data_IF_501556866937
#
_entry.id   IF_501556866937
#
_cell.length_a   1.000
_cell.length_b   1.000
_cell.length_c   1.000
_cell.angle_alpha   90.00
_cell.angle_beta   90.00
_cell.angle_gamma   90.00
#
_symmetry.space_group_name_H-M   'P 1'
#
loop_
_entity.id
_entity.type
_entity.pdbx_description
1 polymer ?
#
# COMPACT_ATOMS: atom_id res chain seq x y z
N UNK A 1 -9.58 -2.92 -5.87
CA UNK A 1 -10.76 -2.25 -6.68
C UNK A 1 -9.29 -0.99 -7.18
N UNK A 2 -9.53 -0.35 -7.85
CA UNK A 2 -8.36 0.64 -8.77
C UNK A 2 -8.91 2.26 -8.31
N UNK A 3 -8.49 3.27 -7.89
CA UNK A 3 -9.19 4.67 -7.61
C UNK A 3 -9.28 4.73 -9.44
N UNK A 4 -10.40 5.56 -10.13
CA UNK A 4 -10.18 5.85 -11.53
C UNK A 4 -9.66 6.45 -12.24
N UNK A 5 -8.70 7.71 -11.17
CA UNK A 5 -7.72 8.53 -11.60
C UNK A 5 -6.19 7.30 -11.93
N UNK A 6 -6.37 6.18 -11.17
CA UNK A 6 -4.97 5.40 -11.21
C UNK A 6 -4.92 4.52 -12.63
N UNK A 7 -6.23 4.11 -12.56
CA UNK A 7 -6.96 3.61 -14.06
C UNK A 7 -6.65 4.53 -15.35
N UNK A 8 -6.91 5.53 -15.27
CA UNK A 8 -6.60 6.47 -16.37
C UNK A 8 -4.90 6.55 -16.71
N UNK A 9 -4.33 6.64 -15.69
CA UNK A 9 -2.63 6.79 -15.54
C UNK A 9 -2.37 5.51 -15.86
N UNK A 10 -2.57 4.18 -15.61
CA UNK A 10 -2.43 2.92 -16.28
C UNK A 10 -2.65 2.73 -17.65
N UNK A 11 -4.06 2.66 -18.15
CA UNK A 11 -4.25 3.00 -19.34
C UNK A 11 -3.33 3.38 -20.52
N UNK A 12 -3.07 4.89 -20.22
CA UNK A 12 -2.39 5.69 -20.70
C UNK A 12 -0.85 5.67 -20.86
N UNK A 13 -0.48 4.99 -19.84
CA UNK A 13 0.79 4.23 -19.96
C UNK A 13 0.85 3.15 -20.71
N UNK A 14 0.12 1.80 -20.62
CA UNK A 14 0.06 0.87 -21.42
C UNK A 14 -0.37 1.23 -23.43
N UNK A 15 -1.06 2.51 -23.58
CA UNK A 15 -1.34 2.86 -24.98
C UNK A 15 0.14 3.89 -25.27
N UNK A 16 0.96 4.06 -24.87
CA UNK A 16 2.49 4.96 -24.63
C UNK A 16 3.12 3.54 -25.19
N UNK A 17 3.45 2.74 -24.52
CA UNK A 17 4.21 1.46 -24.66
C UNK A 17 3.58 0.39 -25.44
N UNK A 18 2.02 0.69 -25.95
CA UNK A 18 1.68 0.05 -27.12
C UNK A 18 1.11 -1.51 -26.07
N UNK A 19 0.60 -1.82 -25.40
CA UNK A 19 0.16 -2.90 -24.87
C UNK A 19 -0.57 -3.12 -25.09
N UNK A 20 -0.92 -4.67 -25.85
CA UNK A 20 -3.13 -4.61 -25.92
C UNK A 20 -2.96 -5.53 -24.73
N UNK A 21 -2.12 -6.63 -24.29
CA UNK A 21 -2.73 -7.56 -23.77
C UNK A 21 -1.76 -8.00 -22.34
N UNK A 22 -1.73 -8.92 -21.58
CA UNK A 22 -0.94 -9.41 -20.72
C UNK A 22 -0.23 -8.38 -19.45
N UNK A 23 1.00 -8.92 -19.06
CA UNK A 23 1.20 -7.44 -17.95
C UNK A 23 1.63 -6.22 -18.68
N UNK A 24 1.33 -5.24 -17.64
CA UNK A 24 1.90 -3.68 -17.84
C UNK A 24 2.95 -3.41 -17.94
N UNK A 25 3.83 -3.83 -16.63
CA UNK A 25 5.12 -3.79 -16.63
C UNK A 25 6.06 -4.95 -16.95
N UNK A 26 6.48 -4.49 -18.21
CA UNK A 26 7.76 -5.20 -18.65
C UNK A 26 9.06 -5.01 -18.67
N UNK A 27 10.25 -5.89 -18.80
CA UNK A 27 11.36 -5.73 -18.40
C UNK A 27 11.93 -5.25 -20.19
N UNK A 28 13.03 -5.04 -20.12
CA UNK A 28 13.52 -5.02 -21.92
C UNK A 28 13.29 -6.36 -22.70
N UNK A 29 13.32 -6.93 -22.10
CA UNK A 29 13.03 -8.39 -23.07
C UNK A 29 11.63 -8.72 -23.12
N UNK A 30 10.69 -7.82 -22.90
CA UNK A 30 9.45 -7.61 -22.63
C UNK A 30 8.42 -8.87 -22.04
N UNK A 31 9.11 -9.05 -21.13
CA UNK A 31 8.72 -10.21 -19.81
C UNK A 31 8.05 -9.64 -18.82
N UNK A 32 7.24 -9.49 -18.16
CA UNK A 32 6.86 -9.49 -16.84
C UNK A 32 7.69 -8.99 -16.04
N UNK A 33 7.84 -7.94 -15.24
CA UNK A 33 8.57 -7.45 -13.88
C UNK A 33 8.09 -8.77 -13.17
N UNK A 34 9.06 -8.74 -12.26
CA UNK A 34 9.35 -9.96 -11.54
C UNK A 34 9.34 -9.16 -9.82
N UNK A 35 9.22 -9.69 -8.67
CA UNK A 35 8.89 -8.85 -7.68
C UNK A 35 10.39 -8.61 -6.92
N UNK A 36 11.26 -9.38 -7.33
CA UNK A 36 12.64 -9.53 -7.00
C UNK A 36 12.97 -7.82 -7.88
N UNK A 37 12.95 -7.57 -9.27
CA UNK A 37 13.33 -6.80 -9.77
C UNK A 37 12.64 -5.78 -9.09
N UNK A 38 11.30 -5.49 -9.12
CA UNK A 38 10.50 -4.18 -8.13
C UNK A 38 11.19 -4.17 -6.69
N UNK A 39 11.28 -5.27 -5.89
CA UNK A 39 12.71 -4.64 -4.97
C UNK A 39 13.93 -4.64 -5.15
N UNK A 40 14.52 -5.00 -6.01
CA UNK A 40 15.56 -3.69 -6.29
C UNK A 40 15.38 -2.36 -6.79
N UNK A 41 14.97 -2.19 -7.58
CA UNK A 41 14.50 -1.34 -8.41
C UNK A 41 14.57 0.30 -7.38
N UNK A 42 13.05 -0.59 -6.78
CA UNK A 42 12.81 0.90 -4.98
C UNK A 42 14.30 0.88 -3.92
N UNK A 43 14.96 -0.03 -4.08
CA UNK A 43 16.15 0.02 -3.61
C UNK A 43 17.27 0.75 -4.07
N UNK A 44 17.44 1.05 -5.07
CA UNK A 44 17.75 1.54 -6.07
C UNK A 44 17.71 3.22 -6.18
N UNK A 45 16.42 3.09 -5.94
CA UNK A 45 15.91 4.86 -5.37
C UNK A 45 15.97 5.52 -4.74
N UNK A 46 16.57 4.67 -3.32
CA UNK A 46 16.39 5.03 -1.91
C UNK A 46 18.16 5.98 -1.99
N UNK A 47 18.98 5.69 -2.96
CA UNK A 47 19.97 6.12 -2.63
C UNK A 47 20.30 7.33 -3.17
N UNK A 48 19.16 7.77 -4.50
CA UNK A 48 18.87 9.16 -4.66
C UNK A 48 17.82 9.87 -4.21
N UNK A 49 16.93 9.36 -3.35
CA UNK A 49 15.92 9.98 -2.67
C UNK A 49 16.50 9.95 -1.17
N UNK A 50 17.69 9.91 -1.02
CA UNK A 50 18.20 10.18 0.41
C UNK A 50 17.61 9.28 1.80
N UNK A 51 16.90 8.50 1.25
CA UNK A 51 15.90 7.84 2.27
C UNK A 51 16.69 6.32 2.52
N UNK A 52 16.68 5.63 3.79
CA UNK A 52 16.85 4.37 4.80
C UNK A 52 16.53 3.57 3.63
N UNK A 53 17.48 2.56 2.99
CA UNK A 53 16.68 1.56 2.53
C UNK A 53 15.81 0.45 3.24
N UNK A 54 16.29 0.10 4.46
CA UNK A 54 15.67 -0.69 5.27
C UNK A 54 14.33 -0.59 5.62
N UNK A 55 13.58 0.82 5.46
CA UNK A 55 12.12 1.21 5.50
C UNK A 55 11.53 0.80 4.40
N UNK A 56 12.05 1.14 2.86
CA UNK A 56 10.74 0.96 1.71
C UNK A 56 11.53 -0.61 1.01
N UNK A 57 9.97 -1.19 0.71
CA UNK A 57 10.61 -2.20 0.68
C UNK A 57 8.16 -2.39 0.03
N UNK A 58 7.78 -3.08 -0.65
CA UNK A 58 6.32 -3.04 -0.96
C UNK A 58 5.19 -3.02 0.12
N UNK A 59 5.84 -4.07 0.56
CA UNK A 59 5.11 -4.52 2.32
C UNK A 59 4.85 -3.42 2.84
N UNK A 60 5.79 -2.67 3.24
CA UNK A 60 5.68 -1.46 3.87
C UNK A 60 4.92 -0.23 3.94
N UNK A 61 4.97 -0.09 2.32
CA UNK A 61 4.03 0.71 1.02
C UNK A 61 2.56 0.17 2.09
N UNK A 62 2.14 -0.89 1.58
CA UNK A 62 1.26 -1.35 1.72
C UNK A 62 0.48 -1.33 3.16
N UNK A 63 1.33 -1.33 4.49
CA UNK A 63 1.00 -0.73 5.56
C UNK A 63 0.97 0.51 5.72
N UNK A 64 2.03 1.62 5.39
CA UNK A 64 1.52 3.07 4.96
C UNK A 64 0.50 3.25 4.45
N UNK A 65 -0.53 2.29 3.21
CA UNK A 65 -1.44 2.51 2.80
C UNK A 65 -2.59 2.62 3.90
N UNK A 66 -2.58 0.85 4.17
CA UNK A 66 -3.78 0.53 5.60
C UNK A 66 -3.87 1.41 6.93
N UNK A 67 -2.76 2.61 7.25
CA UNK A 67 -2.85 3.21 8.00
C UNK A 67 -3.18 4.66 7.14
N UNK A 68 -3.13 4.83 5.94
CA UNK A 68 -3.52 6.09 5.68
C UNK A 68 -5.16 5.99 5.51
N UNK A 69 -5.80 4.82 5.02
CA UNK A 69 -7.32 4.67 4.48
C UNK A 69 -7.86 4.77 6.08
N UNK A 70 -7.36 3.34 6.78
CA UNK A 70 -8.06 4.02 8.28
C UNK A 70 -8.02 5.47 9.23
N UNK A 71 -7.25 5.81 9.13
CA UNK A 71 -7.18 7.24 9.59
C UNK A 71 -8.22 8.72 9.07
N UNK A 72 -8.92 8.02 7.46
CA UNK A 72 -9.92 8.34 6.88
C UNK A 72 -11.15 7.75 7.32
N UNK A 73 -11.08 6.40 6.89
CA UNK A 73 -12.63 5.31 7.11
C UNK A 73 -13.12 4.99 8.23
N UNK A 74 -12.26 4.66 9.22
CA UNK A 74 -11.89 4.26 10.58
C UNK A 74 -13.31 2.80 10.25
N UNK A 75 -12.95 2.19 9.48
CA UNK A 75 -13.86 0.95 8.96
C UNK A 75 -12.35 -0.28 8.30
N UNK A 76 -12.58 -1.06 9.56
CA UNK A 76 -11.50 -2.49 9.45
C UNK A 76 -12.09 -3.07 8.42
N UNK A 77 -13.53 -3.32 8.15
CA UNK A 77 -13.92 -4.44 7.63
C UNK A 77 -14.00 -3.97 5.68
N UNK A 78 -13.92 -2.47 5.96
CA UNK A 78 -13.89 -2.12 4.39
C UNK A 78 -12.66 -1.80 4.01
N UNK A 79 -11.51 -1.73 4.53
CA UNK A 79 -9.99 -1.67 4.61
C UNK A 79 -9.56 -3.09 4.56
N UNK A 80 -10.20 -4.16 4.91
CA UNK A 80 -9.64 -5.62 4.16
C UNK A 80 -10.43 -6.37 3.22
N UNK A 81 -11.41 -5.48 2.87
CA UNK A 81 -11.73 -5.66 1.23
C UNK A 81 -11.46 -4.96 0.35
N UNK A 82 -10.38 -3.87 0.93
CA UNK A 82 -9.83 -2.94 -0.41
C UNK A 82 -8.56 -3.84 -0.17
N UNK A 83 -8.03 -4.11 0.89
CA UNK A 83 -6.63 -4.87 0.95
C UNK A 83 -7.00 -6.48 0.32
N UNK A 84 -8.25 -6.95 -0.10
CA UNK A 84 -7.96 -8.58 0.00
C UNK A 84 -7.87 -9.45 0.79
N UNK A 85 -7.95 -9.24 2.05
CA UNK A 85 -7.92 -9.89 2.88
C UNK A 85 -9.30 -10.75 3.53
N UNK A 86 -8.77 -12.36 3.45
CA UNK A 86 -10.39 -12.77 3.40
C UNK A 86 -10.49 -12.50 5.16
N UNK A 87 -9.54 -12.43 5.98
CA UNK A 87 -9.88 -12.06 7.73
C UNK A 87 -9.79 -10.69 8.07
N UNK A 88 -10.34 -10.27 8.79
CA UNK A 88 -10.18 -8.80 9.82
C UNK A 88 -8.88 -9.06 10.47
N UNK A 89 -8.47 -9.95 11.14
CA UNK A 89 -7.17 -10.18 11.89
C UNK A 89 -5.91 -10.21 11.12
N UNK A 90 -6.03 -10.34 9.65
CA UNK A 90 -4.64 -9.88 9.21
C UNK A 90 -4.74 -8.45 9.11
N UNK A 91 -5.86 -7.83 8.86
CA UNK A 91 -5.94 -6.59 8.96
C UNK A 91 -5.46 -5.59 9.95
N UNK A 92 -6.11 -6.15 11.12
CA UNK A 92 -5.56 -5.23 12.16
C UNK A 92 -4.45 -5.27 12.79
N UNK A 93 -3.55 -6.73 12.23
CA UNK A 93 -1.78 -7.00 12.35
C UNK A 93 -1.39 -5.26 11.32
N UNK A 94 -1.59 -5.20 9.97
CA UNK A 94 -1.47 -3.95 9.81
C UNK A 94 -1.42 -2.56 10.23
N UNK A 95 -2.67 -2.75 11.67
CA UNK A 95 -2.89 -1.76 12.16
C UNK A 95 -2.35 -1.39 13.63
N UNK A 96 -1.65 -2.00 13.91
CA UNK A 96 -1.28 -2.07 15.35
C UNK A 96 -0.62 -0.95 15.68
N UNK A 97 -1.41 -0.64 16.89
CA UNK A 97 -1.62 0.94 17.29
C UNK A 97 -0.66 0.68 18.45
N UNK A 98 0.09 1.42 19.30
CA UNK A 98 0.25 1.89 20.95
C UNK A 98 -0.61 1.95 21.53
N UNK A 99 -0.30 1.49 22.74
CA UNK A 99 -1.26 1.76 23.84
C UNK A 99 -1.49 3.29 24.44
N UNK A 100 -0.84 4.17 23.57
CA UNK A 100 -1.24 5.17 23.50
C UNK A 100 -2.27 5.84 22.93
N UNK A 101 -2.07 5.61 22.07
CA UNK A 101 -3.47 5.94 20.85
C UNK A 101 -4.80 5.08 22.06
N UNK A 102 -4.95 4.29 22.15
CA UNK A 102 -5.80 3.44 23.06
C UNK A 102 -6.41 4.37 23.89
N UNK A 103 -5.26 4.77 24.63
CA UNK A 103 -5.97 5.20 26.06
C UNK A 103 -6.22 6.91 25.78
N UNK A 104 -5.52 7.14 24.43
CA UNK A 104 -6.18 9.11 23.94
C UNK A 104 -7.32 8.82 23.44
N UNK A 105 -7.97 8.12 22.94
CA UNK A 105 -9.36 7.43 22.62
C UNK A 105 -10.45 7.41 23.69
N UNK A 106 -9.78 6.40 24.45
CA UNK A 106 -10.56 5.97 25.97
C UNK A 106 -10.73 7.68 26.69
N UNK A 107 -9.67 7.75 26.50
CA UNK A 107 -9.78 9.78 27.29
C UNK A 107 -11.40 10.13 26.62
N UNK A 108 -10.97 10.29 25.01
CA UNK A 108 -11.91 11.50 24.58
C UNK A 108 -13.41 10.92 24.87
N UNK A 109 -14.02 9.10 25.52
CA UNK A 109 -14.93 8.76 25.25
C UNK A 109 -15.33 9.81 26.75
N UNK A 110 -14.77 10.18 27.26
CA UNK A 110 -15.16 10.63 29.17
C UNK A 110 -15.76 9.56 29.61
N UNK A 111 -15.65 8.11 29.85
CA UNK A 111 -16.00 7.72 30.33
C UNK A 111 -15.58 6.79 31.66
N UNK A 112 -14.15 7.61 31.86
CA UNK A 112 -13.11 7.54 32.92
C UNK A 112 -13.16 8.74 33.87
N UNK A 113 -13.63 8.57 35.09
CA UNK A 113 -14.00 10.11 35.80
C UNK A 113 -12.34 10.24 36.37
#
# INVERSE_FOLDING_TARGET
LLPGKLCRKLLKYARKQKIASGEIFLTRNEKGISRRQIWAEMKALCDKAGVAPSKVFPHNLRHLFARTFYRVCRDVAKLADVLGHSSIETTRIYLISTGTEHAGTLARLGLVC
#
